data_IF_477753526249
#
_entry.id   IF_477753526249
#
_cell.length_a   1.000
_cell.length_b   1.000
_cell.length_c   1.000
_cell.angle_alpha   90.00
_cell.angle_beta   90.00
_cell.angle_gamma   90.00
#
_symmetry.space_group_name_H-M   'P 1'
#
loop_
_entity.id
_entity.type
_entity.pdbx_description
1 polymer ?
#
# COMPACT_ATOMS: atom_id res chain seq x y z
N UNK A 1 -36.36 27.08 2.35
CA UNK A 1 -35.46 27.08 3.63
C UNK A 1 -34.57 26.33 3.11
N UNK A 2 -33.23 26.79 3.30
CA UNK A 2 -31.67 26.48 2.84
C UNK A 2 -31.68 25.21 3.97
N UNK A 3 -31.11 24.46 4.04
CA UNK A 3 -30.78 23.47 4.56
C UNK A 3 -29.30 23.86 5.44
N UNK A 4 -29.23 23.95 6.72
CA UNK A 4 -28.09 24.18 7.24
C UNK A 4 -27.16 23.38 6.57
N UNK A 5 -26.01 23.06 6.50
CA UNK A 5 -25.03 22.20 5.94
C UNK A 5 -24.39 21.72 7.35
N UNK A 6 -24.16 21.08 7.83
CA UNK A 6 -23.68 20.49 9.07
C UNK A 6 -22.26 20.81 9.28
N UNK A 7 -21.92 21.95 10.69
CA UNK A 7 -21.27 22.68 10.81
C UNK A 7 -19.76 21.70 10.89
N UNK A 8 -20.00 20.79 11.04
CA UNK A 8 -18.70 19.13 11.10
C UNK A 8 -18.95 18.08 10.43
N UNK A 9 -18.51 17.31 10.36
CA UNK A 9 -18.40 16.02 9.60
C UNK A 9 -17.25 14.81 10.66
N UNK A 10 -17.87 13.85 10.65
CA UNK A 10 -16.70 12.90 11.63
C UNK A 10 -16.34 11.64 10.74
N UNK A 11 -15.23 11.65 11.31
CA UNK A 11 -14.87 9.96 10.19
C UNK A 11 -14.38 9.21 11.09
N UNK A 12 -13.44 8.32 11.04
CA UNK A 12 -12.95 7.05 11.96
C UNK A 12 -12.38 7.45 12.81
N UNK A 13 -12.73 6.91 14.19
CA UNK A 13 -11.36 7.47 15.46
C UNK A 13 -10.23 6.98 14.96
N UNK A 14 -9.41 7.80 15.59
CA UNK A 14 -7.85 7.45 15.97
C UNK A 14 -7.81 6.80 17.39
N UNK A 15 -8.02 5.51 17.76
CA UNK A 15 -8.68 5.17 18.73
C UNK A 15 -9.20 5.45 19.68
N UNK A 16 -8.80 6.30 21.08
CA UNK A 16 -9.76 6.81 21.96
C UNK A 16 -10.06 8.35 21.36
N UNK A 17 -9.35 8.75 20.43
CA UNK A 17 -9.28 9.86 19.75
C UNK A 17 -10.49 10.25 18.58
N UNK A 18 -11.84 11.39 18.76
CA UNK A 18 -12.56 11.65 17.53
C UNK A 18 -11.73 12.70 16.44
N UNK A 19 -12.09 11.95 15.14
CA UNK A 19 -11.65 12.75 13.96
C UNK A 19 -12.32 13.21 13.16
N UNK A 20 -12.76 14.32 13.48
CA UNK A 20 -13.37 15.92 13.25
C UNK A 20 -12.65 16.71 11.93
N UNK A 21 -13.86 17.06 10.88
CA UNK A 21 -13.41 18.03 10.15
C UNK A 21 -14.47 19.18 10.48
N UNK A 22 -13.75 20.23 10.84
CA UNK A 22 -14.84 21.47 10.76
C UNK A 22 -13.97 22.72 9.82
N UNK A 23 -15.12 23.52 9.83
CA UNK A 23 -14.91 25.05 9.10
C UNK A 23 -13.98 25.75 9.98
N UNK A 24 -13.52 25.84 11.00
CA UNK A 24 -12.97 26.78 12.16
C UNK A 24 -11.45 27.03 11.51
N UNK A 25 -10.72 26.55 10.85
CA UNK A 25 -9.35 27.10 10.08
C UNK A 25 -8.76 26.89 10.46
N UNK A 26 -8.34 25.35 11.37
CA UNK A 26 -7.58 24.83 12.36
C UNK A 26 -6.26 24.26 11.25
N UNK A 27 -5.88 22.84 11.04
CA UNK A 27 -5.20 21.89 10.68
C UNK A 27 -6.14 22.04 9.06
N UNK A 28 -5.51 22.78 8.13
CA UNK A 28 -6.24 22.41 6.99
C UNK A 28 -5.42 21.41 5.49
N UNK A 29 -6.07 20.80 5.58
CA UNK A 29 -5.81 19.75 4.22
C UNK A 29 -6.79 20.04 2.72
N UNK A 30 -6.16 19.49 1.50
CA UNK A 30 -6.52 18.77 0.16
C UNK A 30 -7.09 17.64 0.23
N UNK A 31 -6.36 16.75 1.49
CA UNK A 31 -6.04 15.61 0.96
C UNK A 31 -7.27 14.47 1.44
N UNK A 32 -8.74 15.12 2.01
CA UNK A 32 -9.44 14.83 3.21
C UNK A 32 -10.14 13.64 2.12
N UNK A 33 -9.87 13.43 0.81
CA UNK A 33 -10.62 12.11 0.52
C UNK A 33 -9.76 11.00 0.30
N UNK A 34 -8.29 11.20 0.78
CA UNK A 34 -8.35 9.88 1.57
C UNK A 34 -8.58 9.14 2.60
N UNK A 35 -9.22 9.49 3.69
CA UNK A 35 -10.21 9.17 4.63
C UNK A 35 -10.71 8.05 4.01
N UNK A 36 -11.36 7.68 2.52
CA UNK A 36 -11.94 7.07 1.26
C UNK A 36 -10.92 5.84 1.56
N UNK A 37 -9.75 6.30 1.46
CA UNK A 37 -8.53 5.37 1.06
C UNK A 37 -7.97 4.08 2.36
N UNK A 38 -8.30 5.08 3.47
CA UNK A 38 -8.59 4.33 5.09
C UNK A 38 -9.64 3.55 4.89
N UNK A 39 -10.74 4.00 4.72
CA UNK A 39 -12.12 2.87 4.99
C UNK A 39 -12.13 1.64 4.10
N UNK A 40 -11.20 1.66 3.06
CA UNK A 40 -11.40 0.85 2.16
C UNK A 40 -10.33 -0.44 2.88
N UNK A 41 -8.86 0.50 2.89
CA UNK A 41 -7.99 -0.52 3.66
C UNK A 41 -8.33 -1.52 4.66
N UNK A 42 -8.96 -0.13 5.73
CA UNK A 42 -9.76 -1.02 7.10
C UNK A 42 -10.50 -2.15 7.13
N UNK A 43 -11.39 -2.12 5.99
CA UNK A 43 -12.15 -2.78 5.37
C UNK A 43 -11.57 -4.44 4.69
N UNK A 44 -10.71 -4.36 4.05
CA UNK A 44 -9.85 -5.17 3.62
C UNK A 44 -8.69 -5.25 3.81
N UNK A 45 -8.00 -5.06 5.42
CA UNK A 45 -6.65 -5.35 5.23
C UNK A 45 -5.32 -5.56 4.43
N UNK A 46 -5.25 -5.06 3.47
CA UNK A 46 -4.80 -4.99 1.94
C UNK A 46 -3.30 -4.63 2.15
N UNK A 47 -3.11 -3.31 3.11
CA UNK A 47 -1.42 -3.03 3.19
C UNK A 47 -0.89 -3.47 4.33
N UNK A 48 -1.61 -4.00 5.05
CA UNK A 48 -1.48 -5.02 6.61
C UNK A 48 -0.74 -6.05 5.82
N UNK A 49 -1.40 -7.12 5.06
CA UNK A 49 -1.84 -8.19 3.86
C UNK A 49 -0.43 -7.79 3.48
N UNK A 50 -0.06 -6.99 2.66
CA UNK A 50 0.86 -6.56 1.36
C UNK A 50 1.93 -5.94 2.09
N UNK A 51 2.32 -5.61 3.45
CA UNK A 51 3.63 -5.54 4.30
C UNK A 51 3.84 -7.04 4.52
N UNK A 52 3.33 -7.81 4.56
CA UNK A 52 3.92 -9.75 5.11
C UNK A 52 4.83 -10.02 3.85
N UNK A 53 4.40 -9.48 2.83
CA UNK A 53 4.86 -10.03 1.35
C UNK A 53 6.53 -9.34 1.76
N UNK A 54 7.67 -8.84 2.19
CA UNK A 54 8.34 -8.26 2.40
C UNK A 54 9.07 -8.94 3.89
N UNK A 55 10.04 -9.21 3.80
CA UNK A 55 11.02 -9.32 4.84
C UNK A 55 11.79 -8.32 5.52
N UNK A 56 12.03 -7.44 6.28
CA UNK A 56 12.92 -6.32 7.05
C UNK A 56 13.57 -6.60 8.30
N UNK A 57 14.95 -7.25 7.36
CA UNK A 57 16.11 -6.99 7.70
C UNK A 57 16.79 -6.33 8.55
N UNK A 58 16.01 -4.74 8.78
CA UNK A 58 16.66 -3.88 10.14
C UNK A 58 16.76 -4.13 11.36
N UNK A 59 17.88 -3.91 11.75
CA UNK A 59 18.00 -4.11 13.24
C UNK A 59 16.65 -3.15 13.88
N UNK A 60 16.07 -4.31 14.56
CA UNK A 60 14.46 -4.36 15.50
C UNK A 60 15.12 -3.00 16.75
N UNK A 61 16.38 -2.99 17.07
CA UNK A 61 16.42 -1.81 17.86
C UNK A 61 16.37 -0.47 17.67
N UNK A 62 16.47 -0.08 16.44
CA UNK A 62 16.89 0.95 15.64
C UNK A 62 16.11 1.34 14.53
N UNK A 63 14.47 0.48 14.70
CA UNK A 63 13.35 0.19 13.33
C UNK A 63 12.27 1.68 14.63
N UNK A 64 12.33 3.18 14.09
CA UNK A 64 10.91 3.40 14.83
C UNK A 64 9.77 3.53 13.90
N UNK A 65 10.25 3.31 12.61
CA UNK A 65 9.09 3.30 11.34
C UNK A 65 8.61 1.70 11.02
N UNK A 66 7.75 0.87 11.54
CA UNK A 66 7.51 -0.22 11.10
C UNK A 66 7.30 -0.22 9.89
N UNK A 67 7.28 -1.60 9.22
CA UNK A 67 7.23 -1.83 7.86
C UNK A 67 5.37 -1.21 6.98
N UNK A 68 4.73 -1.79 8.04
CA UNK A 68 3.37 -0.97 8.00
C UNK A 68 3.19 0.50 7.68
N UNK A 69 4.03 1.16 8.96
CA UNK A 69 4.11 2.28 8.93
C UNK A 69 5.23 3.20 7.61
N UNK A 70 5.90 2.27 7.28
CA UNK A 70 6.51 2.94 5.90
C UNK A 70 5.73 2.38 4.17
N UNK A 71 5.05 1.33 4.48
CA UNK A 71 4.04 0.79 3.52
C UNK A 71 2.79 1.95 2.79
N UNK A 72 2.03 1.82 3.97
CA UNK A 72 0.51 2.42 3.99
C UNK A 72 0.77 3.65 3.52
N UNK A 73 1.42 4.72 4.68
CA UNK A 73 1.61 6.40 3.86
C UNK A 73 2.19 6.46 2.43
N UNK A 74 3.33 5.17 2.13
CA UNK A 74 3.44 5.76 0.42
C UNK A 74 2.52 4.94 -0.66
N UNK A 75 1.66 3.85 -0.46
CA UNK A 75 0.85 3.75 -0.91
C UNK A 75 -0.34 4.31 -1.07
N UNK A 76 -0.35 5.44 0.09
CA UNK A 76 -1.78 6.37 -0.06
C UNK A 76 -1.02 7.97 -0.71
N UNK A 77 0.19 7.89 -0.59
CA UNK A 77 1.01 9.04 -1.58
C UNK A 77 0.31 9.18 -2.96
N UNK A 78 0.79 7.75 -3.35
CA UNK A 78 0.73 7.56 -4.80
C UNK A 78 -0.67 7.14 -4.85
N UNK A 79 -1.66 7.06 -4.66
CA UNK A 79 -3.00 7.14 -4.85
C UNK A 79 -3.37 8.77 -4.58
N UNK A 80 -3.05 9.83 -3.98
CA UNK A 80 -3.23 11.09 -3.81
C UNK A 80 -2.32 11.86 -4.93
N UNK A 81 -1.57 10.87 -5.65
CA UNK A 81 -0.76 11.89 -6.99
C UNK A 81 0.64 12.17 -6.49
N UNK A 82 0.92 11.86 -5.17
CA UNK A 82 2.85 12.43 -5.27
C UNK A 82 3.33 11.08 -5.65
N UNK A 83 3.93 10.91 -6.91
CA UNK A 83 4.68 9.69 -7.35
C UNK A 83 6.46 10.30 -6.76
N UNK A 84 6.68 11.38 -6.77
CA UNK A 84 7.78 11.57 -6.48
C UNK A 84 8.14 11.32 -4.88
N UNK A 85 9.35 10.69 -4.29
CA UNK A 85 9.44 10.37 -3.24
C UNK A 85 9.96 11.53 -2.56
N UNK A 86 10.51 13.11 -3.19
CA UNK A 86 11.12 14.00 -2.70
C UNK A 86 9.43 14.84 -2.18
N UNK A 87 8.62 14.29 -2.28
CA UNK A 87 7.08 14.65 -1.68
C UNK A 87 7.01 14.72 -0.40
N UNK A 88 7.59 13.11 0.14
CA UNK A 88 7.51 12.74 1.74
C UNK A 88 8.61 13.46 2.32
N UNK A 89 9.33 14.52 1.55
CA UNK A 89 10.29 15.02 2.92
C UNK A 89 8.88 16.21 3.22
N UNK A 90 8.14 16.50 2.76
CA UNK A 90 6.99 17.26 3.34
C UNK A 90 5.66 16.61 4.01
N UNK A 91 5.14 15.36 3.22
CA UNK A 91 4.24 14.60 3.82
C UNK A 91 4.43 14.33 4.44
N UNK A 92 5.93 13.70 5.74
CA UNK A 92 5.92 13.19 7.16
C UNK A 92 5.47 14.26 8.01
N UNK A 93 5.63 15.60 7.18
CA UNK A 93 4.84 16.49 8.67
C UNK A 93 3.04 16.34 8.41
N UNK A 94 2.73 15.78 7.37
CA UNK A 94 1.41 15.41 7.50
C UNK A 94 0.23 15.10 8.97
N UNK A 95 -0.11 15.85 9.27
CA UNK A 95 -1.51 14.92 10.35
C UNK A 95 -2.22 14.49 9.69
N UNK A 96 -2.96 14.54 8.72
CA UNK A 96 -4.14 13.80 8.29
C UNK A 96 -3.62 12.56 7.70
N UNK A 97 -2.19 12.22 7.08
CA UNK A 97 -1.62 10.79 6.61
C UNK A 97 -1.43 10.33 7.74
N UNK A 98 -0.61 10.92 8.91
CA UNK A 98 -0.51 10.13 10.24
C UNK A 98 -1.58 9.49 10.52
N UNK A 99 -2.70 10.64 10.60
CA UNK A 99 -4.62 9.46 11.02
C UNK A 99 -4.80 8.34 9.90
N UNK A 100 -4.14 8.69 8.72
CA UNK A 100 -4.81 8.21 7.83
C UNK A 100 -4.44 6.18 8.22
N UNK A 101 -2.83 6.39 8.73
CA UNK A 101 -2.20 5.08 8.89
C UNK A 101 -2.53 4.68 10.38
N UNK A 102 -2.91 5.50 10.88
CA UNK A 102 -3.59 4.92 12.60
C UNK A 102 -2.01 5.30 13.65
N UNK A 103 -1.17 5.99 13.07
CA UNK A 103 -0.45 6.83 14.15
C UNK A 103 -1.06 7.84 15.04
N UNK A 104 -1.01 6.77 16.43
CA UNK A 104 -1.03 7.52 17.60
C UNK A 104 -0.74 9.16 18.13
N UNK A 105 0.17 9.45 17.80
CA UNK A 105 0.73 10.26 18.08
C UNK A 105 1.19 11.11 16.57
N UNK A 106 -0.11 11.74 16.18
CA UNK A 106 -0.21 12.26 14.47
C UNK A 106 0.62 13.97 14.15
N UNK A 107 1.21 14.31 15.43
CA UNK A 107 1.99 15.44 15.41
C UNK A 107 3.64 14.90 15.44
N UNK A 108 3.63 13.81 16.25
CA UNK A 108 5.18 13.21 15.99
C UNK A 108 6.22 13.82 17.33
N UNK A 109 5.40 14.36 18.28
CA UNK A 109 5.64 14.64 19.38
C UNK A 109 6.69 13.64 20.16
N UNK A 110 6.39 12.44 19.85
CA UNK A 110 6.98 11.35 20.57
C UNK A 110 7.91 10.69 20.12
N UNK A 111 8.25 11.21 19.13
CA UNK A 111 9.86 10.36 18.42
C UNK A 111 11.08 10.66 19.37
N UNK A 112 11.77 9.78 18.83
CA UNK A 112 13.00 9.27 19.43
C UNK A 112 13.84 9.83 19.62
N UNK A 113 14.32 10.51 18.21
CA UNK A 113 15.42 11.57 18.35
C UNK A 113 14.64 13.07 17.95
N UNK A 114 15.03 13.97 18.97
CA UNK A 114 14.70 15.49 19.34
C UNK A 114 14.46 16.20 17.90
N UNK A 115 15.64 16.06 17.12
CA UNK A 115 15.91 16.69 15.39
C UNK A 115 14.65 15.86 14.63
N UNK A 116 13.85 14.69 15.01
CA UNK A 116 12.53 13.78 14.27
C UNK A 116 11.36 14.21 14.92
N UNK A 117 11.39 14.79 15.69
CA UNK A 117 9.95 15.41 16.52
C UNK A 117 9.38 16.59 15.83
N UNK A 118 8.30 16.59 15.39
CA UNK A 118 6.69 17.34 14.24
C UNK A 118 7.25 16.63 12.75
N UNK A 119 7.80 15.24 12.63
CA UNK A 119 7.62 14.41 11.94
C UNK A 119 7.09 13.01 12.10
N UNK A 120 5.89 12.93 12.31
CA UNK A 120 5.14 11.85 12.83
C UNK A 120 5.44 10.69 11.40
N UNK A 121 5.69 10.68 10.61
CA UNK A 121 6.10 9.83 9.20
C UNK A 121 7.31 10.15 8.73
N UNK A 122 7.86 8.51 7.94
CA UNK A 122 8.96 8.38 7.43
C UNK A 122 9.15 9.50 6.26
N UNK A 123 10.31 10.15 6.38
CA UNK A 123 10.91 10.80 5.15
C UNK A 123 11.27 10.09 3.85
N UNK A 124 11.35 10.79 2.82
CA UNK A 124 11.80 10.34 1.63
C UNK A 124 13.40 9.08 1.39
N UNK A 125 14.54 9.25 2.45
CA UNK A 125 15.27 8.90 2.27
C UNK A 125 14.91 7.19 2.88
N UNK A 126 14.11 7.35 4.17
CA UNK A 126 13.66 6.01 4.37
C UNK A 126 12.78 4.90 3.22
N UNK A 127 11.56 6.18 2.60
CA UNK A 127 10.58 5.13 1.57
C UNK A 127 11.78 4.80 0.53
N UNK A 128 12.76 5.44 0.07
CA UNK A 128 13.91 5.27 -1.17
C UNK A 128 14.59 3.58 -0.66
N UNK A 129 14.91 3.57 0.53
CA UNK A 129 15.39 2.40 0.83
C UNK A 129 14.62 0.79 0.80
N UNK A 130 13.22 1.39 1.22
CA UNK A 130 12.28 0.65 1.07
C UNK A 130 11.92 0.53 -0.60
N UNK A 131 12.20 1.28 -1.39
CA UNK A 131 11.66 0.98 -2.62
C UNK A 131 13.08 0.08 -3.65
N UNK A 132 14.02 0.73 -2.90
CA UNK A 132 14.98 0.58 -4.15
C UNK A 132 16.20 -0.96 -3.39
N UNK A 133 15.20 -1.99 -2.34
CA UNK A 133 15.80 -3.02 -2.21
C UNK A 133 16.02 -3.75 -3.31
N UNK A 134 17.29 -4.41 -3.68
CA UNK A 134 17.06 -5.96 -4.42
C UNK A 134 16.48 -7.09 -3.88
N UNK A 135 16.24 -7.62 -4.45
CA UNK A 135 15.51 -8.95 -4.28
C UNK A 135 16.82 -10.03 -4.05
N UNK A 136 17.90 -9.56 -3.78
CA UNK A 136 18.73 -10.12 -3.62
C UNK A 136 19.36 -10.13 -1.93
N UNK A 137 19.05 -9.22 -1.45
CA UNK A 137 19.59 -8.27 -0.26
C UNK A 137 19.18 -9.08 1.15
N UNK A 138 19.62 -9.03 2.32
CA UNK A 138 19.86 -9.68 3.35
C UNK A 138 20.25 -8.63 4.80
N UNK A 139 20.34 -9.51 5.72
CA UNK A 139 21.28 -8.78 6.70
C UNK A 139 22.76 -8.22 6.81
N UNK A 140 23.41 -9.08 6.08
CA UNK A 140 24.60 -8.35 5.64
C UNK A 140 24.60 -7.15 4.82
N UNK A 141 23.65 -6.51 4.07
CA UNK A 141 23.10 -5.32 3.06
C UNK A 141 23.37 -3.94 3.65
N UNK A 142 24.25 -3.20 3.19
CA UNK A 142 24.60 -2.22 4.36
C UNK A 142 23.51 -1.04 3.94
N UNK A 143 22.70 -0.78 3.31
CA UNK A 143 21.73 0.43 3.22
C UNK A 143 20.70 -0.52 3.01
N UNK A 144 19.99 -1.32 1.97
CA UNK A 144 18.93 -1.54 1.42
C UNK A 144 18.53 -2.85 1.94
N UNK A 145 17.74 -3.00 2.93
CA UNK A 145 17.76 -4.44 3.78
C UNK A 145 15.56 -4.50 3.68
N UNK A 146 15.21 -4.41 3.16
CA UNK A 146 13.56 -3.93 3.17
C UNK A 146 13.36 -5.22 2.06
N UNK A 147 13.35 -6.54 1.72
CA UNK A 147 13.72 -7.23 0.80
C UNK A 147 12.02 -7.70 0.72
N UNK A 148 10.93 -7.25 -1.28
CA UNK A 148 10.36 -7.50 -1.30
C UNK A 148 10.12 -9.05 -1.70
N UNK A 149 8.77 -9.81 -1.68
CA UNK A 149 8.77 -11.48 -2.16
C UNK A 149 7.99 -10.66 -3.16
N UNK A 150 8.26 -10.75 -4.40
CA UNK A 150 7.48 -10.54 -5.46
C UNK A 150 6.33 -11.84 -5.82
N UNK A 151 6.43 -13.02 -5.44
CA UNK A 151 5.78 -14.23 -5.45
C UNK A 151 4.75 -14.09 -4.19
N UNK A 152 4.69 -13.75 -2.97
CA UNK A 152 4.04 -13.23 -2.35
C UNK A 152 2.92 -12.06 -2.20
N UNK A 153 3.71 -11.14 -3.43
CA UNK A 153 2.76 -10.47 -3.73
C UNK A 153 1.64 -10.47 -4.54
N UNK A 154 2.23 -11.27 -5.88
CA UNK A 154 1.53 -11.63 -7.22
C UNK A 154 0.35 -13.09 -6.24
N UNK A 155 0.54 -13.65 -5.39
CA UNK A 155 -0.62 -14.35 -4.54
C UNK A 155 -1.28 -13.80 -3.92
N UNK A 156 -0.98 -12.30 -3.07
CA UNK A 156 -2.04 -11.34 -2.53
C UNK A 156 -3.46 -10.99 -2.86
N UNK A 157 -3.07 -10.48 -4.53
CA UNK A 157 -3.70 -9.81 -5.01
C UNK A 157 -5.17 -11.06 -5.46
N UNK A 158 -4.80 -11.87 -6.13
CA UNK A 158 -6.08 -13.01 -5.88
C UNK A 158 -6.59 -13.63 -5.01
N UNK A 159 -6.12 -13.62 -3.75
CA UNK A 159 -6.35 -13.84 -2.37
C UNK A 159 -7.25 -12.73 -1.90
N UNK A 160 -7.06 -11.35 -1.88
CA UNK A 160 -7.60 -10.00 -1.55
C UNK A 160 -9.23 -10.24 -2.10
N UNK A 161 -8.62 -10.52 -3.37
CA UNK A 161 -9.81 -10.34 -4.91
C UNK A 161 -11.25 -11.37 -4.17
N UNK A 162 -10.37 -12.82 -3.61
CA UNK A 162 -12.03 -13.83 -3.58
C UNK A 162 -12.14 -13.44 -2.14
N UNK A 163 -10.90 -12.80 -1.10
CA UNK A 163 -11.52 -12.34 0.29
C UNK A 163 -13.26 -11.70 0.09
N UNK A 164 -13.17 -10.69 -0.82
CA UNK A 164 -14.32 -10.13 -1.38
C UNK A 164 -15.37 -10.44 -1.64
N UNK A 165 -15.48 -11.58 -1.93
CA UNK A 165 -16.24 -12.37 -2.51
C UNK A 165 -17.04 -13.30 -1.64
N UNK A 166 -18.27 -12.69 -1.17
CA UNK A 166 -19.78 -14.02 -0.57
C UNK A 166 -19.46 -15.62 -0.54
N UNK A 167 -19.03 -15.62 -2.24
CA UNK A 167 -19.14 -16.77 -2.72
C UNK A 167 -18.20 -16.43 -4.29
N UNK A 168 -17.91 -18.05 -4.10
CA UNK A 168 -17.12 -17.91 -5.53
C UNK A 168 -17.58 -17.53 -6.58
N UNK A 169 -16.88 -16.25 -7.39
CA UNK A 169 -17.53 -16.38 -8.69
C UNK A 169 -17.18 -17.30 -9.76
N UNK A 170 -18.18 -17.46 -10.24
CA UNK A 170 -18.20 -18.56 -11.49
C UNK A 170 -17.17 -18.27 -12.79
N UNK A 171 -16.71 -17.68 -13.12
CA UNK A 171 -16.22 -16.82 -14.29
C UNK A 171 -14.96 -15.45 -13.54
N UNK A 172 -14.01 -15.46 -13.85
CA UNK A 172 -13.13 -14.46 -13.64
C UNK A 172 -12.42 -14.11 -14.81
N UNK A 173 -12.49 -12.76 -15.79
CA UNK A 173 -11.99 -12.01 -16.45
C UNK A 173 -10.87 -11.53 -16.23
N UNK A 174 -9.62 -11.68 -17.03
CA UNK A 174 -8.30 -11.27 -16.34
C UNK A 174 -8.42 -10.30 -17.78
N UNK A 175 -8.42 -8.69 -17.57
CA UNK A 175 -8.25 -7.96 -18.22
C UNK A 175 -6.80 -7.90 -18.43
N UNK A 176 -5.72 -8.15 -19.97
CA UNK A 176 -4.31 -7.42 -20.05
C UNK A 176 -4.47 -6.51 -21.26
N UNK A 177 -3.21 -5.42 -20.25
CA UNK A 177 -3.21 -4.12 -21.37
C UNK A 177 -1.78 -4.28 -22.11
N UNK A 178 -2.30 -4.64 -23.25
CA UNK A 178 -0.49 -4.58 -24.28
C UNK A 178 0.11 -3.47 -23.97
N UNK A 179 0.95 -3.36 -23.30
CA UNK A 179 1.63 -2.41 -23.02
C UNK A 179 2.70 -1.81 -24.37
N UNK A 180 3.12 -3.32 -25.34
CA UNK A 180 3.62 -2.68 -26.35
C UNK A 180 3.25 -2.35 -27.66
N UNK A 181 2.69 -1.18 -27.34
CA UNK A 181 2.18 -0.55 -28.67
C UNK A 181 3.58 0.19 -29.52
N UNK A 182 4.09 -0.57 -30.48
CA UNK A 182 5.44 -0.16 -31.25
C UNK A 182 5.52 1.62 -31.69
N UNK A 183 6.36 1.64 -30.52
CA UNK A 183 6.18 3.66 -30.71
C UNK A 183 7.05 3.40 -31.93
N UNK A 184 6.92 4.22 -32.72
CA UNK A 184 7.82 4.97 -34.34
C UNK A 184 9.40 4.74 -34.15
N UNK A 185 10.28 3.73 -34.07
CA UNK A 185 11.46 3.35 -33.98
C UNK A 185 12.33 2.71 -33.98
N UNK A 186 13.13 2.28 -34.96
CA UNK A 186 13.18 0.57 -35.78
C UNK A 186 14.22 0.27 -34.75
N UNK A 187 14.11 -0.12 -33.70
CA UNK A 187 14.27 -1.73 -32.65
C UNK A 187 14.30 -2.78 -33.54
N UNK A 188 14.94 -3.79 -33.61
CA UNK A 188 14.80 -4.98 -34.25
C UNK A 188 14.56 -5.91 -33.05
N UNK A 189 13.47 -6.65 -33.27
CA UNK A 189 13.27 -8.16 -32.73
C UNK A 189 11.83 -8.55 -33.06
N UNK A 190 11.66 -9.86 -33.04
CA UNK A 190 10.40 -10.42 -33.24
C UNK A 190 9.42 -10.74 -31.80
N UNK A 191 8.93 -9.20 -31.97
CA UNK A 191 7.95 -9.04 -31.05
C UNK A 191 6.64 -10.29 -30.25
N UNK A 192 6.27 -10.94 -31.19
CA UNK A 192 5.01 -12.13 -31.83
C UNK A 192 5.31 -13.54 -30.41
N UNK A 193 6.63 -13.74 -30.09
CA UNK A 193 6.45 -15.09 -29.03
C UNK A 193 7.11 -14.51 -27.88
N UNK A 194 7.55 -13.58 -27.65
CA UNK A 194 7.68 -12.53 -26.55
C UNK A 194 6.21 -12.21 -25.42
N UNK A 195 5.52 -12.42 -25.99
CA UNK A 195 4.41 -11.88 -25.14
C UNK A 195 4.09 -13.28 -24.65
N UNK A 196 4.03 -14.28 -25.43
CA UNK A 196 3.67 -15.50 -24.57
C UNK A 196 4.48 -16.08 -23.81
N UNK A 197 5.63 -15.96 -23.98
CA UNK A 197 7.00 -16.24 -23.00
C UNK A 197 6.94 -15.88 -21.56
N UNK A 198 6.17 -14.18 -21.92
CA UNK A 198 6.17 -13.30 -20.57
C UNK A 198 5.14 -13.46 -19.72
N UNK A 199 3.92 -13.64 -20.72
CA UNK A 199 2.57 -13.81 -19.84
C UNK A 199 2.59 -15.05 -19.24
N UNK A 200 3.35 -16.05 -19.73
CA UNK A 200 3.13 -17.32 -18.75
C UNK A 200 3.58 -17.16 -17.77
N UNK A 201 4.55 -16.81 -17.70
CA UNK A 201 5.36 -17.23 -16.03
C UNK A 201 4.08 -15.72 -15.18
N UNK A 202 3.94 -14.89 -15.95
CA UNK A 202 3.38 -13.38 -14.86
C UNK A 202 1.85 -13.64 -14.72
N UNK A 203 1.37 -14.78 -15.74
CA UNK A 203 -0.17 -15.06 -14.93
C UNK A 203 -0.59 -16.71 -14.78
N UNK A 204 0.58 -17.80 -15.23
CA UNK A 204 0.29 -18.95 -14.63
C UNK A 204 0.28 -18.92 -12.85
N UNK A 205 1.39 -18.60 -12.34
CA UNK A 205 1.27 -18.53 -10.80
C UNK A 205 0.24 -17.96 -10.38
N UNK A 206 -0.26 -16.80 -10.43
CA UNK A 206 -1.28 -16.40 -9.89
C UNK A 206 -2.57 -17.12 -10.19
N UNK A 207 -2.89 -17.42 -11.54
CA UNK A 207 -4.22 -18.56 -11.79
C UNK A 207 -4.17 -19.51 -11.37
N UNK A 208 -2.96 -20.18 -11.42
CA UNK A 208 -2.59 -21.53 -10.45
C UNK A 208 -2.91 -21.57 -8.68
N UNK A 209 -2.59 -20.16 -8.37
CA UNK A 209 -2.95 -19.91 -7.14
C UNK A 209 -4.39 -19.89 -6.94
N UNK A 210 -5.06 -18.78 -7.54
CA UNK A 210 -6.50 -18.95 -7.97
C UNK A 210 -6.80 -20.02 -8.03
N UNK A 211 -7.14 -20.93 -8.65
CA UNK A 211 -7.12 -22.28 -8.89
C UNK A 211 -7.47 -23.24 -7.69
N UNK A 212 -6.37 -23.41 -7.04
CA UNK A 212 -6.25 -23.78 -5.71
C UNK A 212 -6.57 -23.52 -4.55
N UNK A 213 -6.50 -22.20 -4.42
CA UNK A 213 -7.86 -21.64 -3.61
C UNK A 213 -9.09 -21.67 -3.35
N UNK A 214 -9.79 -21.39 -4.68
CA UNK A 214 -11.15 -21.94 -4.94
C UNK A 214 -11.23 -23.71 -5.35
N UNK A 215 -10.43 -24.00 -5.30
CA UNK A 215 -10.58 -25.51 -4.81
C UNK A 215 -10.29 -26.05 -4.01
N UNK A 216 -9.88 -25.17 -2.92
CA UNK A 216 -9.88 -25.70 -1.31
C UNK A 216 -10.91 -25.34 -1.00
N UNK A 217 -11.52 -24.07 -1.10
CA UNK A 217 -12.64 -23.59 -1.36
C UNK A 217 -14.21 -24.65 -1.32
N UNK A 218 -13.97 -25.29 -1.79
CA UNK A 218 -15.09 -26.34 -2.80
C UNK A 218 -15.19 -27.65 -1.87
N UNK A 219 -14.10 -27.83 -0.69
CA UNK A 219 -14.78 -29.12 0.27
C UNK A 219 -15.80 -28.18 0.87
N UNK A 220 -17.25 -29.34 1.00
CA UNK A 220 -18.47 -28.93 1.81
C UNK A 220 -17.43 -29.28 3.16
N UNK A 221 -17.73 -28.60 4.41
CA UNK A 221 -18.21 -28.80 5.89
C UNK A 221 -18.63 -30.43 5.77
N UNK A 222 -17.75 -31.97 5.95
CA UNK A 222 -18.03 -32.93 6.23
C UNK A 222 -18.71 -32.30 7.77
N UNK A 223 -19.98 -33.59 7.90
CA UNK A 223 -21.03 -33.53 8.97
C UNK A 223 -20.29 -33.57 10.54
#
# INVERSE_FOLDING_TARGET
MTACLPSYFTFQNLGPRDVIADFHGGRITSDARAFLLREVDTRFEFLDAFATCFTDHRDPNRIEHTLVALVKPRVFGLCLGYEDLNDHDRLRHDALLAVLIGVTDPLGHDRTRPADRGKPLAGKSTLNRLELTPVGADEDSRYHKIVAHIDRIADLLPDVFVRQHATLPRRIILDLDATDDPLHGRLLGPTRAVLSRVLRPLLLPPAEHLRRRLLAGRHPAAE
#
